data_IF_838306429524
#
_entry.id   IF_838306429524
#
_cell.length_a   1.000
_cell.length_b   1.000
_cell.length_c   1.000
_cell.angle_alpha   90.00
_cell.angle_beta   90.00
_cell.angle_gamma   90.00
#
_symmetry.space_group_name_H-M   'P 1'
#
loop_
_entity.id
_entity.type
_entity.pdbx_description
1 polymer ?
#
# COMPACT_ATOMS: atom_id res chain seq x y z
N UNK A 1 12.58 5.83 -0.58
CA UNK A 1 11.93 4.75 -0.11
C UNK A 1 12.55 3.47 -0.29
N UNK A 2 12.06 2.58 0.71
CA UNK A 2 12.32 1.38 0.69
C UNK A 2 12.30 0.49 -0.47
N UNK A 3 11.46 0.78 -0.81
CA UNK A 3 10.30 -0.50 -2.44
C UNK A 3 10.62 1.05 -3.60
N UNK A 4 10.92 -0.23 -4.94
CA UNK A 4 10.79 0.98 -6.00
C UNK A 4 9.41 0.76 -6.24
N UNK A 5 8.25 0.34 -6.06
CA UNK A 5 6.60 0.41 -6.33
C UNK A 5 5.88 0.33 -4.76
N UNK A 6 4.83 0.34 -4.49
CA UNK A 6 4.02 -0.14 -3.45
C UNK A 6 3.75 -1.10 -3.80
N UNK A 7 3.88 -2.33 -2.75
CA UNK A 7 3.99 -4.01 -2.96
C UNK A 7 2.33 -4.38 -2.86
N UNK A 8 1.68 -3.39 -2.20
CA UNK A 8 0.13 -3.32 -1.70
C UNK A 8 -0.73 -2.67 -3.24
N UNK A 9 -0.19 -2.24 -4.23
CA UNK A 9 -0.55 -1.84 -4.98
C UNK A 9 -1.71 -2.70 -6.11
N UNK A 10 -3.04 -2.73 -6.46
CA UNK A 10 -3.90 -1.42 -6.05
C UNK A 10 -4.31 -1.75 -4.53
N UNK A 11 -4.44 -0.91 -3.26
CA UNK A 11 -4.55 -1.18 -1.78
C UNK A 11 -6.23 -1.18 -1.88
N UNK A 12 -6.98 -0.56 -2.52
CA UNK A 12 -8.32 0.21 -2.61
C UNK A 12 -8.55 0.51 -1.03
N UNK A 13 -8.08 1.25 -0.68
CA UNK A 13 -7.80 1.50 0.96
C UNK A 13 -7.73 3.25 1.37
N UNK A 14 -8.42 3.89 1.19
CA UNK A 14 -8.94 5.40 1.13
C UNK A 14 -8.00 6.37 2.53
N UNK A 15 -7.72 5.08 3.27
CA UNK A 15 -7.06 5.56 4.61
C UNK A 15 -5.84 5.94 4.14
N UNK A 16 -4.92 5.03 3.04
CA UNK A 16 -3.53 5.26 3.26
C UNK A 16 -3.46 6.89 2.46
N UNK A 17 -4.70 7.21 1.89
CA UNK A 17 -4.23 8.45 0.91
C UNK A 17 -4.66 7.97 -0.31
N UNK A 18 -4.71 6.59 -0.73
CA UNK A 18 -5.25 6.40 -2.03
C UNK A 18 -6.60 6.83 -2.65
N UNK A 19 -7.13 6.95 -3.64
CA UNK A 19 -8.94 7.25 -3.98
C UNK A 19 -8.68 7.14 -5.64
N UNK A 20 -10.25 6.94 -6.04
CA UNK A 20 -10.57 6.67 -7.43
C UNK A 20 -10.84 8.05 -8.14
N UNK A 21 -9.73 8.33 -9.23
CA UNK A 21 -9.50 9.30 -9.94
C UNK A 21 -10.30 9.35 -11.21
N UNK A 22 -10.89 10.36 -12.00
CA UNK A 22 -11.97 10.11 -13.35
C UNK A 22 -10.21 10.09 -13.92
N UNK A 23 -11.03 9.47 -14.93
CA UNK A 23 -9.92 9.04 -16.57
C UNK A 23 -10.57 10.06 -17.47
N UNK A 24 -9.50 10.84 -18.42
CA UNK A 24 -9.75 11.47 -19.72
C UNK A 24 -10.93 10.95 -20.55
N UNK A 25 -10.52 9.30 -20.91
CA UNK A 25 -11.74 8.74 -21.15
C UNK A 25 -12.98 7.89 -20.57
N UNK A 26 -12.84 9.10 -20.48
CA UNK A 26 -14.38 8.29 -18.91
C UNK A 26 -14.25 7.17 -18.03
N UNK A 27 -14.98 7.18 -17.17
CA UNK A 27 -14.63 6.15 -15.88
C UNK A 27 -13.89 6.44 -15.27
N UNK A 28 -13.70 5.52 -13.98
CA UNK A 28 -12.63 5.94 -12.66
C UNK A 28 -11.75 4.99 -12.82
N UNK A 29 -10.64 5.22 -12.05
CA UNK A 29 -9.56 4.41 -11.92
C UNK A 29 -8.70 4.59 -10.36
N UNK A 30 -8.34 3.63 -9.84
CA UNK A 30 -7.86 3.37 -8.09
C UNK A 30 -6.68 4.31 -8.30
N UNK A 31 -6.38 5.48 -8.01
CA UNK A 31 -4.89 5.85 -7.90
C UNK A 31 -4.25 5.88 -6.08
N UNK A 32 -2.93 5.10 -6.38
CA UNK A 32 -2.60 5.25 -5.21
C UNK A 32 -1.14 6.65 -5.12
N UNK A 33 -1.37 7.92 -6.04
CA UNK A 33 -0.32 8.92 -5.94
C UNK A 33 -0.02 9.38 -4.67
N UNK A 34 -1.85 9.48 -4.16
CA UNK A 34 -1.80 10.28 -2.54
C UNK A 34 -1.26 8.92 -1.52
N UNK A 35 -0.71 7.77 -1.94
CA UNK A 35 -0.76 6.70 -0.80
C UNK A 35 0.70 6.89 -0.14
N UNK A 36 0.63 7.20 1.04
CA UNK A 36 1.81 7.35 1.99
C UNK A 36 2.05 6.13 2.82
N UNK A 37 1.69 4.68 2.66
CA UNK A 37 1.82 4.16 3.74
C UNK A 37 3.32 3.62 3.59
N UNK A 38 3.53 3.07 2.44
CA UNK A 38 5.17 2.39 2.41
C UNK A 38 5.87 3.62 2.39
N UNK A 39 5.48 5.16 2.34
CA UNK A 39 6.54 6.21 2.50
C UNK A 39 6.81 6.44 4.20
N UNK A 40 6.23 5.64 4.94
CA UNK A 40 5.98 5.73 6.59
C UNK A 40 7.42 4.92 6.51
N UNK A 41 8.59 5.48 7.47
CA UNK A 41 9.92 4.20 7.69
C UNK A 41 9.60 3.06 8.50
N UNK A 42 8.81 3.39 9.56
CA UNK A 42 8.58 2.18 10.09
C UNK A 42 7.56 0.85 9.75
N UNK A 43 6.21 1.73 9.02
CA UNK A 43 5.71 0.71 7.91
C UNK A 43 6.73 -0.13 6.68
N UNK A 44 7.24 0.32 6.11
CA UNK A 44 8.25 0.22 5.21
C UNK A 44 9.02 -0.78 5.78
N UNK A 45 9.93 -0.72 6.78
CA UNK A 45 10.62 -1.49 7.73
C UNK A 45 9.38 -2.81 7.93
N UNK A 46 9.04 -2.63 8.04
CA UNK A 46 7.91 -3.89 8.91
C UNK A 46 7.04 -5.07 7.51
N UNK A 47 6.63 -3.80 6.53
CA UNK A 47 6.85 -5.25 5.22
C UNK A 47 7.98 -5.26 4.66
N UNK A 48 9.00 -5.02 4.62
CA UNK A 48 10.09 -5.86 4.28
C UNK A 48 10.50 -6.73 5.23
N UNK A 49 10.53 -6.79 6.15
CA UNK A 49 10.62 -7.96 7.27
C UNK A 49 9.73 -8.93 6.97
N UNK A 50 8.60 -8.52 6.86
CA UNK A 50 7.72 -9.90 6.55
C UNK A 50 7.97 -10.40 5.02
N UNK A 51 8.26 -10.23 4.48
CA UNK A 51 8.54 -10.56 3.29
C UNK A 51 9.80 -11.06 3.06
N UNK A 52 10.59 -10.69 3.94
CA UNK A 52 12.04 -11.67 3.94
C UNK A 52 11.84 -12.68 4.86
N UNK A 53 10.66 -12.86 6.04
CA UNK A 53 10.28 -13.89 6.79
C UNK A 53 9.70 -14.86 5.91
N UNK A 54 9.69 -14.95 4.62
CA UNK A 54 8.57 -15.63 3.47
C UNK A 54 7.07 -15.42 3.74
N UNK A 55 6.26 -14.36 4.45
CA UNK A 55 5.34 -14.01 4.09
C UNK A 55 5.07 -13.54 2.89
N UNK A 56 3.27 -13.69 1.95
CA UNK A 56 3.08 -13.16 1.09
C UNK A 56 2.55 -11.78 0.97
N UNK A 57 2.61 -11.35 0.11
CA UNK A 57 2.37 -9.93 0.30
C UNK A 57 0.90 -9.28 1.15
N UNK A 58 -0.35 -10.08 0.77
CA UNK A 58 -1.45 -10.19 1.56
C UNK A 58 -1.25 -10.50 3.03
N UNK A 59 -0.36 -11.76 3.46
CA UNK A 59 0.07 -12.02 5.05
C UNK A 59 0.67 -10.18 5.46
N UNK A 60 1.42 -9.91 4.85
CA UNK A 60 2.28 -8.87 5.09
C UNK A 60 1.49 -7.55 5.00
N UNK A 61 0.47 -7.47 4.49
CA UNK A 61 -0.70 -6.21 4.16
C UNK A 61 -1.96 -6.20 5.52
N UNK A 62 -2.49 -7.98 5.86
CA UNK A 62 -2.87 -8.10 7.31
C UNK A 62 -1.95 -8.10 8.34
N UNK A 63 -0.32 -8.10 8.20
CA UNK A 63 -0.19 -7.82 10.01
C UNK A 63 0.13 -6.27 9.99
N UNK A 64 0.42 -5.54 8.57
CA UNK A 64 0.86 -4.09 8.95
C UNK A 64 -0.46 -3.55 9.09
N UNK A 65 -1.32 -3.63 8.34
CA UNK A 65 -3.09 -3.01 8.44
C UNK A 65 -3.57 -3.28 9.83
N UNK A 66 -3.45 -4.14 10.57
CA UNK A 66 -4.17 -4.44 11.74
C UNK A 66 -3.67 -4.04 13.10
N UNK A 67 -2.47 -3.48 12.95
CA UNK A 67 -2.23 -2.36 13.48
C UNK A 67 -2.16 -1.22 13.77
N UNK A 68 -3.32 -0.74 12.47
CA UNK A 68 -3.14 0.64 11.90
C UNK A 68 -4.82 1.27 12.54
N UNK A 69 -5.72 0.18 12.68
CA UNK A 69 -7.20 0.18 13.22
C UNK A 69 -7.09 -0.35 14.89
#
# INVERSE_FOLDING_TARGET
>A
CTFCFCPFYPCMDERTGGKYVERSTGGTVWSCAGCELIHRTEVAQRVLDALLEGQSVRQAWDTVMRRLL
#
